data_IF_175996572887
#
_entry.id   IF_175996572887
#
_cell.length_a   1.000
_cell.length_b   1.000
_cell.length_c   1.000
_cell.angle_alpha   90.00
_cell.angle_beta   90.00
_cell.angle_gamma   90.00
#
_symmetry.space_group_name_H-M   'P 1'
#
loop_
_entity.id
_entity.type
_entity.pdbx_description
1 polymer ?
#
# COMPACT_ATOMS: atom_id res chain seq x y z
N UNK A 1 -5.11 -4.60 -12.10
CA UNK A 1 -4.68 -5.27 -10.88
C UNK A 1 -6.18 -5.72 -10.27
N UNK A 2 -5.68 -5.31 -8.14
CA UNK A 2 -7.02 -5.04 -7.79
C UNK A 2 -8.19 -4.95 -8.05
N UNK A 3 -9.34 -5.18 -7.81
CA UNK A 3 -10.92 -4.65 -7.88
C UNK A 3 -11.62 -5.00 -6.58
N UNK A 4 -12.75 -4.34 -6.81
CA UNK A 4 -13.97 -4.58 -5.93
C UNK A 4 -15.29 -4.13 -6.19
N UNK A 5 -16.10 -5.04 -6.08
CA UNK A 5 -17.33 -4.65 -6.67
C UNK A 5 -18.21 -4.20 -5.44
N UNK A 6 -19.30 -3.11 -5.49
CA UNK A 6 -20.24 -2.54 -4.57
C UNK A 6 -21.40 -2.73 -5.53
N UNK A 7 -22.23 -3.64 -4.78
CA UNK A 7 -23.50 -3.73 -5.06
C UNK A 7 -24.25 -2.60 -4.67
N UNK A 8 -25.30 -2.25 -6.52
CA UNK A 8 -26.22 -0.82 -6.29
C UNK A 8 -28.33 -1.57 -6.15
N UNK A 9 -27.92 -3.16 -6.84
CA UNK A 9 -28.99 -4.01 -6.64
C UNK A 9 -28.71 -5.29 -7.03
N UNK A 10 -29.76 -6.46 -7.15
CA UNK A 10 -29.83 -7.37 -7.94
C UNK A 10 -28.66 -7.76 -9.13
N UNK A 11 -28.82 -6.97 -10.08
CA UNK A 11 -28.50 -6.63 -11.04
C UNK A 11 -27.52 -5.16 -12.04
N UNK A 12 -26.98 -4.63 -10.68
CA UNK A 12 -26.27 -3.49 -10.76
C UNK A 12 -25.13 -3.20 -9.59
N UNK A 13 -24.47 -2.61 -10.07
CA UNK A 13 -23.14 -2.60 -9.00
C UNK A 13 -22.39 -1.64 -9.99
N UNK A 14 -20.96 -0.88 -8.95
CA UNK A 14 -20.24 -0.18 -9.48
C UNK A 14 -18.93 -1.05 -9.27
N UNK A 15 -18.04 -1.23 -9.87
CA UNK A 15 -16.77 -1.90 -9.95
C UNK A 15 -15.82 -0.83 -10.25
N UNK A 16 -14.59 -0.67 -9.14
CA UNK A 16 -13.49 -0.13 -9.24
C UNK A 16 -12.51 -1.07 -9.66
N UNK A 17 -11.78 -0.96 -10.18
CA UNK A 17 -10.49 -1.64 -10.57
C UNK A 17 -9.28 -0.98 -10.84
N UNK A 18 -7.89 -1.06 -10.22
CA UNK A 18 -6.92 -0.95 -10.16
C UNK A 18 -6.19 -0.89 -11.61
N UNK A 19 -5.76 0.03 -12.06
CA UNK A 19 -4.92 0.06 -13.73
C UNK A 19 -2.98 0.45 -12.92
N UNK A 20 -2.73 -0.46 -12.93
CA UNK A 20 -1.13 -0.97 -12.23
C UNK A 20 -0.29 0.15 -13.17
N UNK A 21 0.17 -1.07 -13.99
CA UNK A 21 1.54 -1.04 -15.10
C UNK A 21 0.63 -0.17 -16.47
N UNK A 22 1.70 0.93 -17.23
CA UNK A 22 1.55 1.17 -18.40
C UNK A 22 2.39 -0.15 -18.98
N UNK A 23 2.37 -0.54 -20.54
CA UNK A 23 2.88 -1.38 -21.27
C UNK A 23 3.33 -0.64 -22.72
N UNK A 24 4.49 0.39 -22.55
CA UNK A 24 4.98 1.57 -23.84
C UNK A 24 5.24 0.49 -25.00
N UNK A 25 5.46 -0.66 -24.63
CA UNK A 25 5.54 -1.85 -26.21
C UNK A 25 4.41 -1.90 -26.99
N UNK A 26 3.25 -1.99 -25.82
CA UNK A 26 2.06 -2.71 -26.24
C UNK A 26 1.13 -1.17 -26.55
N UNK A 27 1.39 -0.30 -26.12
CA UNK A 27 0.80 0.83 -26.22
C UNK A 27 0.67 1.67 -27.26
N UNK A 28 2.33 1.70 -27.64
CA UNK A 28 2.59 2.34 -28.82
C UNK A 28 2.68 1.82 -30.12
N UNK A 29 2.79 2.22 -31.18
CA UNK A 29 3.25 1.54 -32.26
C UNK A 29 4.93 1.59 -32.53
N UNK A 30 5.39 2.86 -32.22
CA UNK A 30 6.85 2.66 -31.31
C UNK A 30 7.49 1.61 -30.51
N UNK A 31 6.76 0.94 -30.03
CA UNK A 31 6.97 0.13 -29.20
C UNK A 31 7.77 0.76 -26.87
N UNK A 32 7.53 1.71 -27.22
CA UNK A 32 8.08 2.53 -26.02
C UNK A 32 9.18 3.22 -26.51
N UNK A 33 9.72 3.15 -27.67
CA UNK A 33 10.82 3.25 -28.09
C UNK A 33 11.01 5.09 -28.75
N UNK A 34 11.64 6.18 -28.14
CA UNK A 34 11.74 7.83 -28.35
C UNK A 34 10.29 8.38 -28.10
N UNK A 35 9.76 7.88 -26.59
CA UNK A 35 8.59 8.56 -26.06
C UNK A 35 8.52 10.05 -26.49
N UNK A 36 7.40 10.35 -26.53
CA UNK A 36 7.27 11.58 -26.63
C UNK A 36 6.25 12.62 -25.52
N UNK A 37 6.68 14.14 -25.45
CA UNK A 37 4.96 14.45 -24.49
C UNK A 37 4.10 13.51 -24.36
N UNK A 38 3.47 13.90 -25.65
CA UNK A 38 1.71 13.29 -25.99
C UNK A 38 1.92 11.84 -25.67
N UNK A 39 3.10 10.98 -25.54
CA UNK A 39 3.26 9.47 -25.36
C UNK A 39 3.34 9.84 -23.58
N UNK A 40 3.80 10.32 -22.72
CA UNK A 40 4.31 10.34 -21.53
C UNK A 40 2.45 10.81 -20.89
N UNK A 41 1.57 12.27 -21.66
CA UNK A 41 0.44 12.42 -21.01
C UNK A 41 -0.40 11.17 -21.18
N UNK A 42 -0.40 10.28 -22.08
CA UNK A 42 -1.57 9.19 -22.46
C UNK A 42 -1.32 8.52 -21.25
N UNK A 43 0.65 8.06 -21.20
CA UNK A 43 0.51 6.66 -19.53
C UNK A 43 0.16 7.31 -18.53
N UNK A 44 0.15 8.86 -18.20
CA UNK A 44 -0.22 9.23 -17.19
C UNK A 44 -1.69 8.88 -17.22
N UNK A 45 -2.30 9.34 -18.07
CA UNK A 45 -3.82 8.89 -18.22
C UNK A 45 -4.63 7.37 -18.14
N UNK A 46 -3.61 6.52 -18.63
CA UNK A 46 -3.47 5.38 -18.25
C UNK A 46 -3.31 4.74 -16.93
N UNK A 47 -2.59 5.02 -16.23
CA UNK A 47 -2.59 4.18 -14.79
C UNK A 47 -3.68 4.85 -13.66
N UNK A 48 -3.56 4.19 -12.69
CA UNK A 48 -4.24 4.72 -11.34
C UNK A 48 -5.74 3.77 -11.26
N UNK A 49 -6.72 4.11 -11.29
CA UNK A 49 -8.11 3.67 -11.05
C UNK A 49 -9.29 4.17 -11.57
N UNK A 50 -9.83 2.91 -12.71
CA UNK A 50 -10.99 2.82 -12.94
C UNK A 50 -12.14 2.77 -12.07
N UNK A 51 -13.35 3.36 -11.97
CA UNK A 51 -14.38 3.30 -11.25
C UNK A 51 -15.97 3.13 -12.81
N UNK A 52 -16.14 2.33 -12.53
CA UNK A 52 -17.36 2.02 -13.78
C UNK A 52 -18.82 1.39 -12.98
N UNK A 53 -19.65 1.98 -13.43
CA UNK A 53 -21.25 1.00 -13.08
C UNK A 53 -21.34 0.23 -14.41
N UNK A 54 -21.55 -1.18 -14.12
CA UNK A 54 -21.43 -2.19 -14.32
C UNK A 54 -23.28 -2.77 -14.09
N UNK A 55 -23.98 -3.47 -15.43
CA UNK A 55 -25.28 -3.57 -15.75
C UNK A 55 -25.60 -5.36 -16.08
N UNK A 56 -26.49 -6.03 -15.56
CA UNK A 56 -26.71 -7.68 -15.82
C UNK A 56 -27.41 -7.33 -16.66
N UNK A 57 -27.17 -7.45 -18.35
CA UNK A 57 -28.31 -7.99 -19.41
C UNK A 57 -28.43 -9.69 -19.21
N UNK A 58 -29.27 -10.28 -19.08
CA UNK A 58 -29.43 -11.87 -19.06
C UNK A 58 -28.54 -12.65 -18.60
N UNK A 59 -27.51 -13.51 -18.99
CA UNK A 59 -26.29 -14.15 -18.23
C UNK A 59 -25.05 -12.97 -18.09
N UNK A 60 -24.89 -11.91 -18.92
CA UNK A 60 -23.68 -11.44 -19.26
C UNK A 60 -23.61 -9.69 -18.70
N UNK A 61 -22.41 -9.28 -17.67
CA UNK A 61 -22.28 -7.86 -17.46
C UNK A 61 -21.79 -6.97 -18.39
N UNK A 62 -22.37 -6.07 -18.55
CA UNK A 62 -22.37 -4.52 -19.66
C UNK A 62 -21.93 -3.58 -18.41
N UNK A 63 -20.93 -2.98 -19.37
CA UNK A 63 -20.65 -0.92 -18.54
C UNK A 63 -21.51 -0.91 -19.07
N UNK A 64 -22.52 0.43 -17.86
CA UNK A 64 -23.46 1.39 -17.95
C UNK A 64 -22.65 2.74 -18.81
N UNK A 65 -22.26 2.91 -19.91
CA UNK A 65 -21.33 3.92 -20.17
C UNK A 65 -21.95 5.47 -20.07
N UNK A 66 -23.14 6.00 -19.65
CA UNK A 66 -23.68 6.80 -19.44
C UNK A 66 -23.82 7.14 -17.80
N UNK A 67 -23.37 6.38 -17.17
CA UNK A 67 -23.32 6.55 -15.08
C UNK A 67 -23.26 7.33 -14.73
N UNK A 68 -23.64 7.88 -13.96
CA UNK A 68 -23.14 9.29 -13.02
C UNK A 68 -21.93 8.30 -12.34
N UNK A 69 -21.57 7.63 -11.71
CA UNK A 69 -20.67 7.20 -10.89
C UNK A 69 -19.30 6.21 -11.77
N UNK A 70 -19.13 6.42 -12.90
CA UNK A 70 -18.17 6.37 -13.65
C UNK A 70 -17.54 7.34 -13.97
N UNK A 71 -16.08 7.44 -14.13
CA UNK A 71 -15.03 7.89 -13.78
C UNK A 71 -13.22 7.51 -13.64
N UNK A 72 -12.42 8.52 -14.25
CA UNK A 72 -10.77 7.44 -14.30
C UNK A 72 -10.33 8.70 -13.17
N UNK A 73 -9.46 8.02 -12.31
CA UNK A 73 -8.36 8.06 -11.26
C UNK A 73 -7.28 8.47 -11.94
N UNK A 74 -6.27 9.20 -12.38
CA UNK A 74 -5.15 8.76 -13.13
C UNK A 74 -4.11 9.67 -12.37
N UNK A 75 -2.88 9.94 -12.81
CA UNK A 75 -1.47 10.14 -12.37
C UNK A 75 -1.60 11.66 -12.40
N UNK A 76 -3.02 12.18 -12.64
CA UNK A 76 -2.79 13.58 -12.61
C UNK A 76 -4.30 13.98 -11.84
N UNK A 77 -4.70 13.21 -11.39
CA UNK A 77 -6.13 14.01 -10.73
C UNK A 77 -5.72 14.05 -9.20
N UNK A 78 -6.25 14.87 -8.78
CA UNK A 78 -6.51 15.80 -7.32
C UNK A 78 -6.23 15.27 -6.37
N UNK A 79 -5.58 15.07 -5.66
CA UNK A 79 -5.97 14.50 -4.17
C UNK A 79 -5.80 15.02 -2.91
N UNK A 80 -6.49 14.83 -2.11
CA UNK A 80 -6.73 15.30 -0.82
C UNK A 80 -5.35 14.42 0.24
N UNK A 81 -5.08 14.79 0.98
CA UNK A 81 -3.79 14.43 2.00
C UNK A 81 -4.08 14.60 3.28
N UNK A 82 -4.43 13.16 4.32
CA UNK A 82 -4.49 13.12 5.64
C UNK A 82 -3.95 12.34 6.40
N UNK A 83 -4.22 12.54 7.62
CA UNK A 83 -3.38 12.08 8.56
C UNK A 83 -2.47 13.04 9.30
N UNK A 84 -1.59 12.51 10.17
CA UNK A 84 -0.58 12.87 10.89
C UNK A 84 0.92 13.53 9.99
N UNK A 85 0.86 12.98 8.56
CA UNK A 85 1.71 13.53 8.06
C UNK A 85 2.01 14.34 6.94
N UNK A 86 0.12 14.85 6.79
CA UNK A 86 -0.31 15.90 5.50
C UNK A 86 0.71 17.09 5.73
N UNK A 87 0.75 17.46 6.62
CA UNK A 87 2.05 19.08 6.62
C UNK A 87 2.98 18.31 5.43
N UNK A 88 3.87 17.64 6.21
CA UNK A 88 5.40 17.31 5.34
C UNK A 88 5.33 17.08 4.21
N UNK A 89 4.00 16.02 3.90
CA UNK A 89 3.64 15.81 2.86
C UNK A 89 3.32 16.48 1.58
N UNK A 90 2.14 17.21 1.89
CA UNK A 90 2.02 18.75 1.11
C UNK A 90 2.90 20.14 0.86
N UNK A 91 3.62 19.91 2.26
CA UNK A 91 4.65 21.39 2.67
C UNK A 91 4.36 22.56 1.83
N UNK A 92 3.96 23.17 1.05
CA UNK A 92 3.49 23.99 0.42
C UNK A 92 2.46 24.29 -0.12
N UNK A 93 1.79 23.18 -0.80
CA UNK A 93 0.59 22.46 -1.59
C UNK A 93 -0.25 22.35 -0.73
N UNK A 94 -1.52 23.19 -1.59
CA UNK A 94 -2.76 22.15 -0.67
C UNK A 94 -3.82 21.24 -1.36
N UNK A 95 -3.33 20.44 -1.91
CA UNK A 95 -3.21 19.55 -2.62
C UNK A 95 -2.16 18.36 -3.36
N UNK A 96 -2.01 16.82 -2.92
CA UNK A 96 -1.29 16.45 -3.94
C UNK A 96 -1.90 16.25 -5.23
N UNK A 97 -1.32 15.90 -6.61
CA UNK A 97 -1.69 14.62 -7.60
C UNK A 97 -1.38 13.71 -8.42
N UNK A 98 -2.18 12.94 -8.56
CA UNK A 98 -2.32 11.42 -8.97
C UNK A 98 -1.74 10.66 -7.93
N UNK A 99 -2.44 9.01 -8.72
CA UNK A 99 -1.92 7.83 -7.94
C UNK A 99 -1.70 7.32 -9.36
N UNK A 100 -0.72 6.29 -9.05
CA UNK A 100 0.07 5.31 -9.59
C UNK A 100 0.59 4.02 -9.23
N UNK A 101 0.86 3.26 -9.66
CA UNK A 101 1.17 1.42 -9.49
C UNK A 101 0.57 1.37 -8.40
N UNK A 102 -0.74 1.21 -8.57
CA UNK A 102 -1.93 0.48 -8.19
C UNK A 102 -2.16 -0.86 -8.11
N UNK A 103 -1.34 -1.27 -7.18
CA UNK A 103 -1.33 -2.97 -6.96
C UNK A 103 -2.55 -3.51 -6.67
N UNK A 104 -2.91 -4.12 -5.65
CA UNK A 104 -4.12 -4.77 -4.94
C UNK A 104 -4.68 -3.97 -4.22
N UNK A 105 -5.64 -4.29 -3.41
CA UNK A 105 -7.05 -2.83 -3.15
C UNK A 105 -7.41 -4.03 -1.82
N UNK A 106 -8.35 -3.22 -1.18
CA UNK A 106 -9.16 -3.61 -0.11
C UNK A 106 -10.53 -2.37 -0.05
N UNK A 107 -11.64 -3.13 0.46
CA UNK A 107 -12.64 -2.18 0.94
C UNK A 107 -13.17 -2.01 2.30
N UNK A 108 -13.32 -1.11 2.52
CA UNK A 108 -13.52 -0.06 4.16
C UNK A 108 -14.78 -1.06 4.57
N UNK A 109 -15.43 -1.38 5.72
CA UNK A 109 -16.37 -1.44 6.09
C UNK A 109 -17.71 -0.53 6.21
N UNK A 110 -17.15 1.04 5.45
CA UNK A 110 -18.54 2.16 5.23
C UNK A 110 -18.34 1.64 3.92
N UNK A 111 -17.50 1.29 2.79
CA UNK A 111 -18.06 1.02 1.99
C UNK A 111 -17.99 2.07 0.39
N UNK A 112 -16.11 2.33 0.82
CA UNK A 112 -14.97 3.20 0.15
C UNK A 112 -14.30 2.37 -0.24
N UNK A 113 -13.68 2.12 -1.36
CA UNK A 113 -12.77 1.51 -2.33
C UNK A 113 -11.28 2.01 -1.65
N UNK A 114 -10.07 1.02 -1.65
CA UNK A 114 -8.78 1.38 -1.52
C UNK A 114 -8.15 0.44 -2.49
N UNK A 115 -7.16 1.82 -3.32
CA UNK A 115 -6.02 1.23 -3.62
C UNK A 115 -4.75 1.50 -2.68
N UNK A 116 -3.98 0.43 -3.66
CA UNK A 116 -2.82 0.14 -2.65
C UNK A 116 -1.68 0.69 -3.83
N UNK A 117 -0.60 1.98 -3.28
CA UNK A 117 0.47 2.09 -4.23
C UNK A 117 1.26 1.57 -4.05
N UNK A 118 1.83 0.53 -4.88
CA UNK A 118 3.47 0.01 -4.79
C UNK A 118 4.55 0.71 -5.39
N UNK A 119 5.07 0.00 -6.59
CA UNK A 119 6.31 0.72 -7.08
C UNK A 119 6.06 2.18 -7.32
N UNK A 120 5.65 2.83 -7.06
CA UNK A 120 5.83 4.17 -7.31
C UNK A 120 7.52 4.84 -7.52
N UNK A 121 8.44 4.13 -7.03
CA UNK A 121 9.42 4.79 -7.35
C UNK A 121 9.79 4.53 -8.82
N UNK A 122 9.59 3.64 -9.69
CA UNK A 122 9.84 3.28 -10.74
C UNK A 122 9.39 4.56 -12.06
N UNK A 123 8.51 5.63 -11.59
CA UNK A 123 8.42 6.78 -12.26
C UNK A 123 8.53 8.20 -12.05
N UNK A 124 9.53 7.33 -11.44
CA UNK A 124 10.75 8.75 -10.72
C UNK A 124 12.04 8.42 -12.03
N UNK A 125 12.89 9.71 -11.83
CA UNK A 125 13.87 9.94 -12.53
C UNK A 125 14.70 11.38 -12.20
N UNK A 126 15.87 11.72 -12.57
CA UNK A 126 16.18 12.85 -12.43
C UNK A 126 17.36 13.40 -13.88
N UNK A 127 16.70 14.38 -14.02
CA UNK A 127 17.84 15.53 -14.95
C UNK A 127 19.33 15.15 -14.69
N UNK A 128 19.46 15.07 -13.38
CA UNK A 128 20.65 15.18 -12.71
C UNK A 128 21.23 13.83 -12.21
N UNK A 129 22.26 12.91 -13.50
CA UNK A 129 22.57 11.79 -13.30
C UNK A 129 23.63 11.79 -12.38
N UNK A 130 23.84 12.60 -11.67
CA UNK A 130 24.67 12.56 -10.66
C UNK A 130 24.06 12.77 -8.68
N UNK A 131 23.02 12.88 -9.20
CA UNK A 131 21.80 13.19 -8.43
C UNK A 131 22.08 12.27 -6.62
N UNK A 132 22.80 12.64 -5.56
CA UNK A 132 22.77 11.47 -4.52
C UNK A 132 21.67 11.95 -3.59
N UNK A 133 21.15 10.33 -3.49
CA UNK A 133 19.78 9.83 -2.58
C UNK A 133 20.67 9.60 -1.08
N UNK A 134 19.92 10.08 0.15
CA UNK A 134 20.27 9.62 0.83
C UNK A 134 19.66 8.33 1.11
N UNK A 135 20.16 7.48 2.38
CA UNK A 135 19.55 6.09 2.57
C UNK A 135 18.01 5.86 2.44
N UNK A 136 17.33 6.32 2.83
CA UNK A 136 15.72 6.22 2.65
C UNK A 136 15.23 6.23 1.35
N UNK A 137 15.90 7.18 0.95
CA UNK A 137 15.25 7.25 -0.95
C UNK A 137 15.96 5.80 -1.72
N UNK A 138 17.16 5.84 -1.13
CA UNK A 138 17.93 4.59 -1.99
C UNK A 138 16.95 3.55 -1.38
N UNK A 139 16.40 3.28 0.17
CA UNK A 139 15.91 1.75 0.55
C UNK A 139 14.50 1.93 -0.44
N UNK A 140 13.67 3.29 -0.84
CA UNK A 140 12.34 2.85 -1.25
C UNK A 140 12.68 2.80 -3.13
N UNK A 141 14.04 2.66 -3.62
CA UNK A 141 14.23 1.73 -4.89
C UNK A 141 14.82 3.23 -5.86
N UNK A 142 14.30 4.88 -4.94
CA UNK A 142 14.31 5.56 -6.74
C UNK A 142 16.15 5.71 -6.51
N UNK A 143 16.06 6.24 -7.83
CA UNK A 143 17.00 6.23 -9.15
C UNK A 143 17.10 7.07 -9.87
N UNK A 144 18.45 7.53 -10.18
CA UNK A 144 18.19 8.45 -11.34
C UNK A 144 17.95 8.42 -12.77
N UNK A 145 17.91 6.88 -12.89
CA UNK A 145 16.93 6.58 -14.38
C UNK A 145 15.54 5.91 -13.72
N UNK A 146 14.56 6.49 -14.63
CA UNK A 146 13.45 6.03 -14.32
C UNK A 146 12.95 4.40 -15.29
N UNK A 147 11.91 4.15 -14.61
CA UNK A 147 11.41 2.72 -14.88
C UNK A 147 11.04 3.49 -16.63
N UNK A 148 10.36 4.72 -16.38
CA UNK A 148 8.96 4.59 -17.93
C UNK A 148 9.33 6.33 -18.33
N UNK A 149 10.83 6.89 -17.51
CA UNK A 149 11.39 8.03 -18.23
C UNK A 149 10.33 9.39 -18.54
N UNK A 150 9.31 9.18 -17.22
CA UNK A 150 8.58 10.59 -17.11
C UNK A 150 9.25 12.20 -16.85
N UNK A 151 10.31 11.85 -15.84
CA UNK A 151 11.25 13.31 -15.68
C UNK A 151 11.47 13.90 -16.93
N UNK A 152 11.53 13.27 -17.97
CA UNK A 152 12.11 13.95 -19.28
C UNK A 152 11.11 14.77 -19.85
N UNK A 153 9.91 14.91 -19.17
CA UNK A 153 8.78 15.34 -20.28
C UNK A 153 8.17 16.33 -18.59
N UNK A 154 7.93 15.68 -18.07
CA UNK A 154 7.16 16.48 -16.53
C UNK A 154 8.43 16.47 -15.92
N UNK A 155 8.47 17.62 -15.54
CA UNK A 155 9.27 18.11 -14.21
C UNK A 155 8.87 17.70 -12.72
N UNK A 156 7.36 17.82 -12.74
CA UNK A 156 6.79 16.81 -11.60
C UNK A 156 7.66 15.35 -11.43
N UNK A 157 8.31 14.50 -11.82
CA UNK A 157 8.65 13.30 -11.87
C UNK A 157 10.40 13.38 -11.58
N UNK A 158 10.93 14.67 -11.85
CA UNK A 158 12.36 14.70 -11.63
C UNK A 158 12.86 15.18 -10.65
N UNK A 159 13.42 14.68 -10.15
CA UNK A 159 13.90 14.43 -8.31
C UNK A 159 14.79 15.20 -8.07
N UNK A 160 16.08 15.51 -9.56
CA UNK A 160 16.77 17.19 -9.43
C UNK A 160 16.19 18.12 -8.97
N UNK A 161 14.50 18.48 -9.45
CA UNK A 161 14.14 19.54 -9.63
C UNK A 161 12.62 19.55 -8.05
N UNK A 162 12.28 18.68 -8.06
CA UNK A 162 10.75 17.93 -7.26
C UNK A 162 11.30 17.08 -6.16
N UNK A 163 12.47 17.10 -5.41
CA UNK A 163 12.36 15.87 -4.82
C UNK A 163 11.49 15.34 -3.78
N UNK A 164 10.64 16.58 -3.12
CA UNK A 164 9.45 16.33 -2.08
C UNK A 164 8.33 16.06 -2.97
N UNK A 165 8.30 15.96 -4.11
CA UNK A 165 7.41 15.22 -4.98
C UNK A 165 6.72 13.22 -4.78
N UNK A 166 8.11 12.90 -4.33
CA UNK A 166 7.96 11.62 -4.11
C UNK A 166 7.39 11.11 -3.28
N UNK A 167 7.65 12.00 -1.92
CA UNK A 167 7.14 11.82 -0.89
C UNK A 167 5.10 11.71 -0.25
N UNK A 168 4.61 12.52 -2.10
CA UNK A 168 3.64 12.04 -2.05
C UNK A 168 2.61 10.72 -2.74
N UNK A 169 3.84 9.85 -2.53
CA UNK A 169 3.46 8.62 -2.83
C UNK A 169 4.04 7.68 -1.98
N UNK A 170 3.80 6.11 -2.22
CA UNK A 170 3.27 5.14 -1.72
C UNK A 170 2.52 5.42 -0.26
N UNK A 171 1.52 5.16 -0.58
CA UNK A 171 0.12 5.63 0.33
C UNK A 171 -1.10 4.85 -0.06
N UNK A 172 -1.53 4.59 0.84
CA UNK A 172 -2.82 3.83 0.76
C UNK A 172 -4.37 5.33 -0.08
N UNK A 173 -4.36 5.18 -1.04
CA UNK A 173 -5.70 5.89 -1.40
C UNK A 173 -7.24 5.32 -1.25
N UNK A 174 -8.06 5.99 -0.54
CA UNK A 174 -9.03 5.88 -0.09
C UNK A 174 -10.63 6.81 -1.43
N UNK A 175 -10.97 5.80 -1.81
CA UNK A 175 -12.13 6.46 -2.68
C UNK A 175 -13.56 5.96 -2.70
N UNK A 176 -14.48 7.42 -2.71
CA UNK A 176 -15.62 6.96 -2.49
C UNK A 176 -16.09 6.32 -4.12
N UNK A 177 -17.11 4.97 -4.48
CA UNK A 177 -17.29 4.77 -5.49
C UNK A 177 -18.69 5.32 -5.83
N UNK A 178 -19.26 5.69 -5.17
CA UNK A 178 -20.63 6.20 -5.17
C UNK A 178 -20.39 7.44 -5.38
N UNK A 179 -19.86 8.32 -5.24
CA UNK A 179 -19.72 9.82 -5.93
C UNK A 179 -18.52 10.27 -6.92
N UNK A 180 -18.33 10.34 -8.03
CA UNK A 180 -17.70 10.59 -9.07
C UNK A 180 -17.09 11.82 -8.41
N UNK A 181 -17.71 13.03 -7.91
CA UNK A 181 -17.08 14.14 -7.89
C UNK A 181 -16.43 14.23 -6.34
N UNK A 182 -16.18 13.29 -5.41
CA UNK A 182 -15.51 13.09 -4.17
C UNK A 182 -14.04 13.90 -4.66
N UNK A 183 -13.33 13.69 -3.78
CA UNK A 183 -11.89 14.04 -4.17
C UNK A 183 -11.20 13.03 -3.43
N UNK A 184 -10.56 11.97 -4.39
CA UNK A 184 -9.84 10.78 -3.20
C UNK A 184 -8.50 11.46 -1.87
N UNK A 185 -8.39 10.14 -1.29
CA UNK A 185 -7.97 11.01 -0.22
C UNK A 185 -6.56 9.86 -0.08
N UNK A 186 -4.99 10.48 0.36
CA UNK A 186 -4.29 10.05 0.64
C UNK A 186 -4.15 9.86 2.50
N UNK A 187 -4.21 8.56 2.47
CA UNK A 187 -4.44 8.02 4.26
C UNK A 187 -2.97 7.96 4.59
N UNK A 188 -2.18 8.90 5.66
CA UNK A 188 -0.97 9.16 5.51
C UNK A 188 -0.80 8.35 7.19
N UNK A 189 -1.82 8.14 7.88
CA UNK A 189 -1.68 7.10 9.09
C UNK A 189 -1.23 5.77 8.95
N UNK A 190 -1.76 5.28 8.01
CA UNK A 190 -1.12 3.74 7.47
C UNK A 190 0.48 3.78 7.03
N UNK A 191 1.18 4.80 7.11
CA UNK A 191 2.49 4.54 6.84
C UNK A 191 2.74 4.69 5.43
N UNK A 192 3.97 5.02 5.18
CA UNK A 192 5.00 4.93 3.71
C UNK A 192 5.86 4.14 3.22
N UNK A 193 5.13 2.88 2.16
CA UNK A 193 5.68 1.52 1.59
C UNK A 193 5.23 1.59 0.41
N UNK A 194 5.59 0.27 0.08
CA UNK A 194 5.39 -0.38 -1.60
C UNK A 194 4.08 -1.35 -0.76
N UNK A 195 2.43 -0.27 -0.69
CA UNK A 195 1.06 -1.42 -0.12
C UNK A 195 0.79 -1.80 -1.19
N UNK A 196 0.84 -3.36 -1.07
CA UNK A 196 0.09 -4.63 -2.03
C UNK A 196 -1.52 -4.20 -1.73
N UNK A 197 -1.57 -4.66 -1.05
CA UNK A 197 -2.59 -4.95 -0.13
C UNK A 197 -2.98 -4.41 1.21
N UNK A 198 -4.73 -4.16 1.87
CA UNK A 198 -5.11 -3.36 2.66
C UNK A 198 -6.57 -4.57 3.56
N UNK A 199 -5.97 -5.83 4.21
CA UNK A 199 -7.03 -6.15 4.83
C UNK A 199 -8.20 -5.45 6.08
N UNK A 200 -9.15 -5.44 6.08
CA UNK A 200 -9.40 -4.44 7.13
C UNK A 200 -10.85 -5.47 8.21
N UNK A 201 -10.33 -5.20 9.30
CA UNK A 201 -11.39 -6.01 10.43
C UNK A 201 -11.89 -5.17 11.26
N UNK A 202 -13.15 -5.67 12.06
CA UNK A 202 -13.87 -4.39 12.76
C UNK A 202 -14.02 -5.15 13.88
N UNK A 203 -13.43 -4.49 15.06
CA UNK A 203 -13.49 -5.59 16.32
C UNK A 203 -14.85 -5.46 16.91
N UNK A 204 -15.44 -6.14 17.92
CA UNK A 204 -16.47 -5.74 18.45
C UNK A 204 -16.94 -4.98 18.89
N UNK A 205 -16.23 -4.03 19.74
CA UNK A 205 -16.07 -2.91 20.14
C UNK A 205 -16.25 -1.85 19.08
N UNK A 206 -16.12 -1.98 17.78
CA UNK A 206 -15.73 -0.80 16.71
C UNK A 206 -14.82 -0.71 16.30
N UNK A 207 -13.70 -1.07 17.41
CA UNK A 207 -12.54 -0.08 16.51
C UNK A 207 -11.65 -0.99 15.11
N UNK A 208 -11.16 0.00 14.51
CA UNK A 208 -10.89 -1.18 13.09
C UNK A 208 -9.20 -1.17 12.66
N UNK A 209 -9.16 -2.26 12.45
CA UNK A 209 -7.55 -3.01 12.14
C UNK A 209 -7.32 -2.95 11.02
N UNK A 210 -7.04 -2.41 10.38
CA UNK A 210 -5.91 -2.85 8.86
C UNK A 210 -4.73 -3.46 9.02
N UNK A 211 -4.45 -4.85 8.28
CA UNK A 211 -3.42 -5.57 7.92
C UNK A 211 -2.80 -5.03 6.66
N UNK A 212 -1.50 -4.64 6.41
CA UNK A 212 -0.73 -4.35 5.49
C UNK A 212 0.40 -5.03 4.83
N UNK A 213 0.86 -5.47 3.79
CA UNK A 213 2.48 -6.07 3.50
C UNK A 213 3.26 -4.82 2.92
N UNK A 214 4.03 -4.68 2.63
CA UNK A 214 5.48 -3.83 2.02
C UNK A 214 6.33 -5.31 0.92
N UNK A 215 5.73 -5.05 -0.57
CA UNK A 215 5.81 -6.26 -1.37
C UNK A 215 7.47 -5.59 -1.89
N UNK A 216 8.51 -5.66 -0.92
CA UNK A 216 9.78 -5.68 -0.97
C UNK A 216 10.56 -6.46 -0.51
N UNK A 217 11.66 -7.13 -1.15
CA UNK A 217 12.57 -8.21 -0.23
C UNK A 217 12.95 -7.22 0.87
N UNK A 218 13.26 -8.07 1.82
CA UNK A 218 13.03 -7.67 3.42
C UNK A 218 12.59 -6.77 4.16
N UNK A 219 11.10 -5.78 3.60
CA UNK A 219 10.60 -5.45 3.95
C UNK A 219 9.73 -5.91 5.35
N UNK A 220 8.65 -5.46 5.38
CA UNK A 220 7.91 -5.53 6.68
C UNK A 220 6.04 -5.80 6.38
N UNK A 221 5.29 -6.50 7.25
CA UNK A 221 4.17 -6.88 7.59
C UNK A 221 3.77 -5.68 8.56
N UNK A 222 2.41 -4.96 8.75
CA UNK A 222 2.47 -3.84 9.12
C UNK A 222 0.64 -4.18 9.84
N UNK A 223 0.40 -3.59 10.85
CA UNK A 223 -1.09 -3.40 11.37
C UNK A 223 -1.11 -1.86 12.22
N UNK A 224 -2.44 -1.59 11.26
CA UNK A 224 -2.84 -0.13 11.97
C UNK A 224 -3.96 -0.39 12.55
N UNK A 225 -4.29 0.14 13.74
CA UNK A 225 -5.43 0.55 14.76
C UNK A 225 -6.22 1.33 15.29
N UNK A 226 -7.55 1.40 14.83
CA UNK A 226 -7.78 2.66 14.40
C UNK A 226 -8.19 3.63 16.05
N UNK A 227 -8.19 4.76 16.68
CA UNK A 227 -8.15 5.10 17.52
C UNK A 227 -9.80 5.58 18.13
N UNK A 228 -10.57 6.01 16.47
CA UNK A 228 -12.53 6.15 16.87
C UNK A 228 -12.92 4.57 16.25
N UNK A 229 -14.22 4.40 16.56
CA UNK A 229 -14.47 3.35 16.14
C UNK A 229 -15.48 3.37 15.17
N UNK A 230 -15.61 2.43 14.15
CA UNK A 230 -16.58 2.45 13.22
C UNK A 230 -18.31 2.22 13.67
N UNK A 231 -18.81 2.99 13.49
CA UNK A 231 -20.36 2.93 14.00
C UNK A 231 -21.04 2.69 12.66
N UNK A 232 -22.16 2.06 12.13
CA UNK A 232 -22.43 2.11 10.98
C UNK A 232 -23.44 3.23 10.37
N UNK A 233 -23.22 4.10 9.53
CA UNK A 233 -23.96 5.38 9.66
C UNK A 233 -22.93 6.18 10.29
N UNK A 234 -22.41 7.03 11.10
CA UNK A 234 -21.35 7.64 11.82
C UNK A 234 -20.39 8.30 10.89
N UNK A 235 -19.84 9.10 11.46
CA UNK A 235 -18.61 9.60 10.77
C UNK A 235 -17.27 8.67 10.84
N UNK A 236 -17.19 8.87 9.28
CA UNK A 236 -15.56 7.55 9.33
C UNK A 236 -14.82 8.57 9.11
N UNK A 237 -14.58 10.05 8.65
CA UNK A 237 -13.70 10.88 8.23
C UNK A 237 -12.09 10.25 9.20
N UNK A 238 -12.25 10.14 10.24
CA UNK A 238 -11.12 10.08 11.37
C UNK A 238 -10.46 9.08 11.60
N UNK A 239 -11.57 7.74 11.19
CA UNK A 239 -10.65 6.01 11.34
C UNK A 239 -9.35 6.06 10.61
N UNK A 240 -9.47 6.31 9.79
CA UNK A 240 -7.96 6.03 9.37
C UNK A 240 -6.85 7.25 9.45
N UNK A 241 -7.54 8.45 9.91
CA UNK A 241 -6.20 9.42 10.51
C UNK A 241 -5.54 9.46 11.30
N UNK A 242 -6.43 9.03 12.45
CA UNK A 242 -5.81 8.91 13.65
C UNK A 242 -6.01 7.61 14.27
N UNK A 243 -4.79 6.79 15.13
CA UNK A 243 -4.74 5.52 15.74
C UNK A 243 -3.26 5.28 15.33
N UNK A 244 -2.86 3.94 15.77
CA UNK A 244 -1.37 3.68 15.63
C UNK A 244 -0.84 2.50 14.64
N UNK A 245 -0.04 2.96 14.20
CA UNK A 245 1.10 1.96 13.56
C UNK A 245 1.81 0.76 14.07
N UNK A 246 1.80 0.15 13.37
CA UNK A 246 2.29 -1.20 14.07
C UNK A 246 3.69 -2.02 12.72
N UNK A 247 4.57 -2.29 13.45
CA UNK A 247 5.25 -3.56 12.57
C UNK A 247 5.30 -5.19 13.40
N UNK A 248 5.57 -5.77 12.70
CA UNK A 248 5.25 -7.38 13.09
C UNK A 248 6.59 -7.68 13.30
N UNK A 249 7.03 -8.07 14.40
CA UNK A 249 7.98 -8.96 15.19
C UNK A 249 7.97 -10.58 15.45
N UNK A 250 8.37 -11.33 14.72
CA UNK A 250 8.03 -12.98 14.35
C UNK A 250 9.15 -13.57 15.21
N UNK A 251 8.73 -14.32 16.07
CA UNK A 251 10.40 -14.61 17.13
C UNK A 251 9.87 -16.13 17.24
N UNK A 252 11.22 -17.15 17.29
CA UNK A 252 10.99 -18.46 17.21
C UNK A 252 12.33 -18.94 16.66
N UNK A 253 12.24 -20.35 16.74
CA UNK A 253 13.76 -20.73 16.00
C UNK A 253 13.52 -20.98 14.31
N UNK A 254 14.80 -20.71 13.53
CA UNK A 254 15.01 -21.68 12.39
C UNK A 254 14.65 -22.87 12.29
N UNK A 255 13.45 -23.08 11.11
CA UNK A 255 13.31 -24.44 11.48
C UNK A 255 12.00 -25.38 11.87
N UNK A 256 11.60 -24.29 13.07
CA UNK A 256 10.59 -24.88 13.63
C UNK A 256 9.28 -24.48 12.95
N UNK A 257 8.98 -23.52 12.05
CA UNK A 257 7.59 -23.34 11.39
C UNK A 257 6.50 -22.46 12.50
N UNK A 258 6.80 -22.12 12.99
CA UNK A 258 6.23 -21.53 14.07
C UNK A 258 6.75 -20.70 15.40
N UNK A 259 6.05 -20.03 16.11
CA UNK A 259 6.68 -18.93 16.95
C UNK A 259 5.16 -18.22 17.61
N UNK A 260 6.18 -17.18 18.53
CA UNK A 260 5.29 -16.28 18.85
C UNK A 260 5.67 -15.15 18.70
N UNK A 261 4.65 -13.73 18.51
CA UNK A 261 5.17 -12.88 17.63
C UNK A 261 4.55 -11.35 18.53
N UNK A 262 5.15 -10.12 17.99
CA UNK A 262 4.24 -9.41 18.83
C UNK A 262 4.62 -8.03 17.74
N UNK A 263 3.14 -7.14 18.01
CA UNK A 263 3.36 -5.88 17.55
C UNK A 263 3.89 -4.57 17.85
N UNK A 264 4.67 -4.33 17.80
CA UNK A 264 5.40 -2.84 17.95
C UNK A 264 4.95 -1.35 17.58
N UNK A 265 4.84 -0.78 18.56
CA UNK A 265 4.10 0.51 18.21
C UNK A 265 5.31 1.45 17.31
N UNK A 266 4.53 2.41 16.49
CA UNK A 266 5.64 3.14 15.06
C UNK A 266 4.88 4.29 16.10
N UNK A 267 5.61 4.62 17.34
CA UNK A 267 5.43 5.81 17.60
C UNK A 267 6.67 7.09 18.00
N UNK A 268 6.54 8.04 17.46
CA UNK A 268 7.16 9.35 18.14
C UNK A 268 7.56 9.58 19.69
N UNK A 269 8.87 9.13 20.00
CA UNK A 269 9.07 9.31 21.60
C UNK A 269 9.28 7.55 22.13
N UNK A 270 8.78 6.32 21.32
CA UNK A 270 8.74 5.35 22.17
C UNK A 270 9.63 4.37 21.05
N UNK A 271 10.22 3.38 21.81
CA UNK A 271 10.92 2.06 21.51
C UNK A 271 11.91 2.63 20.20
N UNK A 272 12.71 3.48 20.94
CA UNK A 272 13.67 4.32 20.26
C UNK A 272 13.62 5.26 19.41
N UNK A 273 12.55 5.40 18.43
CA UNK A 273 11.75 6.29 17.76
C UNK A 273 11.79 7.74 18.10
N UNK A 274 13.07 8.33 17.89
CA UNK A 274 13.56 9.84 18.66
C UNK A 274 14.58 10.40 17.63
N UNK A 275 14.43 11.55 18.41
CA UNK A 275 15.66 12.35 17.20
C UNK A 275 17.15 11.93 17.23
N UNK A 276 17.58 10.92 18.53
CA UNK A 276 18.91 10.16 18.48
C UNK A 276 18.83 9.09 17.30
N UNK A 277 17.63 8.51 17.23
CA UNK A 277 17.66 7.69 15.46
C UNK A 277 17.22 8.57 14.46
N UNK A 278 17.04 9.82 14.54
CA UNK A 278 16.94 10.55 13.19
C UNK A 278 15.48 11.29 13.09
N UNK A 279 14.46 10.39 14.00
CA UNK A 279 13.21 11.10 13.56
C UNK A 279 12.86 12.20 14.45
N UNK A 280 12.17 13.12 14.06
CA UNK A 280 12.14 14.78 14.50
C UNK A 280 10.25 14.50 14.90
N UNK A 281 9.38 13.81 14.40
CA UNK A 281 7.74 13.58 14.66
C UNK A 281 7.54 12.58 14.18
N UNK A 282 6.10 12.26 14.73
CA UNK A 282 5.42 11.81 14.00
C UNK A 282 5.20 11.00 12.32
N UNK A 283 5.10 12.61 11.88
CA UNK A 283 5.24 12.48 10.34
C UNK A 283 7.18 11.70 9.69
N UNK A 284 7.30 12.14 10.33
CA UNK A 284 8.72 11.83 9.86
C UNK A 284 8.84 10.19 9.97
N UNK A 285 8.30 9.26 10.98
CA UNK A 285 8.10 7.89 11.03
C UNK A 285 7.08 7.56 10.24
N UNK A 286 5.77 8.16 9.60
CA UNK A 286 5.00 7.38 8.49
C UNK A 286 5.54 7.96 7.34
N UNK A 287 6.63 8.96 7.05
CA UNK A 287 6.95 9.25 5.39
C UNK A 287 8.55 7.93 5.74
N UNK A 288 9.30 7.49 6.15
CA UNK A 288 10.02 6.63 6.67
C UNK A 288 9.80 5.27 7.41
N UNK A 289 8.54 5.09 6.66
CA UNK A 289 8.13 4.10 7.73
C UNK A 289 9.11 1.93 7.96
N UNK A 290 9.28 2.63 6.51
CA UNK A 290 10.60 1.17 6.47
C UNK A 290 11.87 1.34 7.68
N UNK A 291 12.57 2.19 7.70
CA UNK A 291 13.65 3.09 8.47
C UNK A 291 12.73 2.62 10.24
N UNK A 292 11.61 3.26 10.46
CA UNK A 292 11.22 3.00 11.78
C UNK A 292 10.73 1.48 12.13
N UNK A 293 10.63 1.23 11.37
CA UNK A 293 10.78 -0.59 11.31
C UNK A 293 11.40 -1.05 11.48
N UNK A 294 12.86 -1.00 10.94
CA UNK A 294 13.77 -1.13 11.60
C UNK A 294 14.44 -1.07 12.20
N UNK A 295 14.85 0.22 13.11
CA UNK A 295 14.99 0.45 14.50
C UNK A 295 14.38 -0.12 15.61
N UNK A 296 12.72 -0.46 15.30
CA UNK A 296 12.47 -1.54 16.34
C UNK A 296 12.60 -2.73 16.21
N UNK A 297 13.08 -3.57 15.33
CA UNK A 297 13.71 -4.57 15.57
C UNK A 297 13.05 -5.73 14.74
N UNK A 298 12.11 -4.87 13.14
CA UNK A 298 10.66 -5.66 13.17
C UNK A 298 11.39 -7.14 11.97
N UNK A 299 11.18 -7.98 11.88
CA UNK A 299 11.56 -9.01 11.02
C UNK A 299 10.79 -8.97 9.64
N UNK A 300 12.31 -9.16 8.94
CA UNK A 300 11.84 -9.18 7.61
C UNK A 300 11.51 -10.06 6.85
N UNK A 301 11.02 -9.71 6.07
CA UNK A 301 10.27 -10.60 4.88
C UNK A 301 10.52 -10.75 3.43
N UNK A 302 10.04 -11.96 3.05
CA UNK A 302 10.42 -12.47 1.55
C UNK A 302 9.50 -11.79 0.72
N UNK A 303 9.50 -10.37 0.41
CA UNK A 303 8.01 -9.72 0.02
C UNK A 303 6.78 -10.11 0.16
N UNK A 304 6.30 -9.63 0.71
CA UNK A 304 4.83 -9.87 1.58
C UNK A 304 3.49 -9.26 0.61
N UNK A 305 3.03 -10.03 0.34
CA UNK A 305 2.12 -10.05 -0.68
C UNK A 305 0.42 -9.43 -0.38
N UNK A 306 -0.69 -10.42 -0.55
CA UNK A 306 -1.60 -10.44 -0.27
C UNK A 306 -2.33 -10.83 1.18
N UNK A 307 -2.60 -10.23 2.00
CA UNK A 307 -3.03 -10.56 3.27
C UNK A 307 -4.79 -10.64 3.42
N UNK A 308 -4.65 -11.21 4.50
CA UNK A 308 -6.17 -12.06 4.05
C UNK A 308 -6.48 -12.18 5.63
N UNK A 309 -7.62 -12.03 5.90
CA UNK A 309 -8.33 -12.56 7.46
C UNK A 309 -9.36 -13.68 7.28
N UNK A 310 -9.43 -14.94 7.77
CA UNK A 310 -10.69 -15.98 8.10
C UNK A 310 -12.17 -15.26 8.06
N UNK A 311 -13.06 -15.11 7.41
CA UNK A 311 -14.32 -14.62 7.61
C UNK A 311 -15.28 -15.04 8.20
N UNK A 312 -14.83 -16.31 8.79
CA UNK A 312 -15.88 -16.99 9.93
C UNK A 312 -16.42 -16.40 11.49
N UNK A 313 -17.45 -16.36 11.48
CA UNK A 313 -17.69 -15.71 12.92
C UNK A 313 -17.20 -16.29 14.10
N UNK A 314 -16.01 -15.25 15.10
CA UNK A 314 -14.91 -15.56 15.79
C UNK A 314 -13.74 -16.34 15.62
N UNK A 315 -13.81 -16.17 14.47
CA UNK A 315 -12.13 -17.01 13.71
C UNK A 315 -11.04 -15.87 13.65
N UNK A 316 -9.61 -15.41 13.79
CA UNK A 316 -9.00 -14.66 14.96
C UNK A 316 -7.64 -14.76 13.42
N UNK A 317 -7.86 -15.78 12.87
CA UNK A 317 -6.86 -16.17 11.64
C UNK A 317 -6.32 -15.18 10.67
N UNK A 318 -5.08 -14.98 10.40
CA UNK A 318 -4.40 -14.05 9.50
C UNK A 318 -3.61 -14.73 8.52
N UNK A 319 -3.73 -14.69 7.48
CA UNK A 319 -3.00 -15.43 6.43
C UNK A 319 -2.10 -14.24 5.63
N UNK A 320 -0.84 -14.25 5.20
CA UNK A 320 0.13 -13.16 4.69
C UNK A 320 0.58 -14.38 3.10
N UNK A 321 0.34 -14.22 2.14
CA UNK A 321 1.65 -15.07 0.95
C UNK A 321 3.31 -14.09 0.83
N UNK A 322 4.04 -14.50 0.69
CA UNK A 322 5.23 -14.61 0.65
C UNK A 322 5.87 -14.91 -0.77
N UNK A 323 6.43 -14.28 -1.82
CA UNK A 323 6.39 -14.67 -2.71
C UNK A 323 7.98 -14.81 -2.96
N UNK A 324 9.02 -14.40 -2.86
CA UNK A 324 10.49 -14.89 -2.94
C UNK A 324 11.49 -13.87 -2.32
N UNK A 325 13.05 -14.62 -1.81
CA UNK A 325 13.78 -13.53 -1.80
C UNK A 325 15.05 -14.26 -1.93
N UNK A 326 16.02 -13.95 -3.48
CA UNK A 326 17.08 -14.58 -3.79
C UNK A 326 18.05 -14.29 -2.99
N UNK A 327 18.08 -12.95 -2.53
CA UNK A 327 19.32 -12.35 -2.21
C UNK A 327 19.39 -12.49 -0.62
N UNK A 328 18.37 -13.28 0.25
CA UNK A 328 18.21 -13.40 1.53
C UNK A 328 19.59 -14.08 1.75
N UNK A 329 20.52 -14.12 2.91
CA UNK A 329 21.79 -14.86 3.21
C UNK A 329 21.49 -15.17 4.65
N UNK A 330 20.96 -14.72 5.16
CA UNK A 330 20.45 -15.68 6.53
C UNK A 330 18.74 -15.36 6.78
N UNK A 331 18.80 -16.84 7.17
CA UNK A 331 17.37 -17.13 7.37
C UNK A 331 16.87 -16.21 8.75
N UNK A 332 16.17 -16.56 9.06
CA UNK A 332 15.12 -16.09 10.23
C UNK A 332 14.07 -17.44 10.50
N UNK A 333 13.43 -17.10 11.95
CA UNK A 333 12.00 -17.83 12.11
C UNK A 333 10.96 -18.09 10.71
N UNK A 334 10.54 -16.80 10.71
CA UNK A 334 9.67 -16.77 9.78
C UNK A 334 10.02 -16.67 7.94
N UNK A 335 10.75 -17.04 7.98
CA UNK A 335 11.59 -17.20 6.26
C UNK A 335 12.80 -17.97 6.30
N UNK A 336 12.78 -19.26 6.56
CA UNK A 336 13.78 -20.16 7.04
C UNK A 336 14.93 -20.67 5.80
N UNK A 337 14.39 -20.43 4.60
CA UNK A 337 15.19 -20.86 3.60
C UNK A 337 16.02 -19.56 3.29
N UNK A 338 17.72 -19.49 2.75
CA UNK A 338 18.05 -18.70 2.54
C UNK A 338 17.70 -18.62 0.70
N UNK A 339 18.10 -17.84 -0.38
CA UNK A 339 17.96 -17.62 -1.34
C UNK A 339 16.87 -18.27 -1.95
N UNK A 340 15.69 -17.61 -1.00
CA UNK A 340 14.16 -18.28 -1.48
C UNK A 340 13.36 -17.97 -2.69
N UNK A 341 13.46 -18.66 -3.54
CA UNK A 341 13.16 -18.64 -5.10
C UNK A 341 11.38 -19.00 -4.89
N UNK A 342 11.18 -19.48 -3.98
CA UNK A 342 9.62 -19.97 -3.90
C UNK A 342 8.72 -19.39 -2.38
N UNK A 343 7.63 -19.20 -2.73
CA UNK A 343 6.76 -18.49 -1.74
C UNK A 343 6.40 -19.59 -0.72
N UNK A 344 5.66 -18.84 0.49
CA UNK A 344 5.32 -19.81 1.45
C UNK A 344 3.76 -18.71 1.94
N UNK A 345 3.18 -19.39 2.66
CA UNK A 345 2.14 -18.66 3.47
C UNK A 345 2.15 -18.74 4.69
N UNK A 346 2.53 -17.57 5.60
CA UNK A 346 2.12 -17.56 7.19
C UNK A 346 0.81 -16.88 7.49
N UNK A 347 0.77 -17.89 8.81
CA UNK A 347 -0.73 -17.59 9.42
C UNK A 347 -0.03 -17.16 10.74
N UNK A 348 -1.17 -16.36 11.00
CA UNK A 348 -0.98 -15.59 12.83
C UNK A 348 -2.03 -15.84 13.25
N UNK A 349 -2.04 -15.87 14.40
CA UNK A 349 -2.91 -15.77 15.63
C UNK A 349 -3.07 -14.88 16.48
N UNK A 350 -3.85 -13.44 16.61
CA UNK A 350 -3.73 -12.78 17.53
C UNK A 350 -4.25 -13.13 19.41
N UNK A 351 -3.72 -13.13 20.01
CA UNK A 351 -3.96 -13.24 21.30
C UNK A 351 -5.56 -13.83 21.93
N UNK A 352 -6.24 -12.72 21.87
CA UNK A 352 -7.50 -12.40 22.26
C UNK A 352 -8.61 -11.64 21.37
N UNK A 353 -7.82 -10.58 20.47
CA UNK A 353 -8.24 -9.65 19.35
C UNK A 353 -7.31 -9.37 18.60
N UNK A 354 -7.83 -8.83 17.39
CA UNK A 354 -6.87 -8.36 16.33
C UNK A 354 -6.51 -6.98 17.01
N UNK A 355 -6.94 -5.87 17.86
CA UNK A 355 -5.98 -4.79 18.62
C UNK A 355 -4.94 -5.42 19.69
N UNK A 356 -4.91 -6.60 20.12
CA UNK A 356 -3.75 -7.36 20.86
C UNK A 356 -2.42 -7.18 20.20
N UNK A 357 -1.28 -6.62 20.83
CA UNK A 357 -0.11 -6.67 20.49
C UNK A 357 0.68 -8.23 20.35
N UNK A 358 0.13 -9.01 20.85
CA UNK A 358 0.65 -10.54 20.70
C UNK A 358 -0.06 -11.64 20.25
N UNK A 359 0.79 -12.01 19.48
CA UNK A 359 0.16 -13.24 18.59
C UNK A 359 0.76 -14.94 18.74
N UNK A 360 0.89 -16.19 18.32
CA UNK A 360 1.03 -16.65 17.43
C UNK A 360 1.06 -17.23 16.35
N UNK A 361 2.04 -17.52 15.43
CA UNK A 361 2.19 -18.12 14.20
C UNK A 361 2.85 -18.88 13.33
N UNK A 362 2.65 -19.60 12.65
CA UNK A 362 3.38 -20.71 12.03
C UNK A 362 3.47 -20.25 10.43
N UNK A 363 3.73 -20.84 9.86
CA UNK A 363 4.32 -21.88 8.37
C UNK A 363 2.68 -22.82 7.78
N UNK A 364 1.71 -21.86 7.22
CA UNK A 364 0.45 -22.62 6.83
C UNK A 364 1.12 -23.51 5.58
N UNK A 365 1.67 -22.96 4.74
CA UNK A 365 2.48 -23.79 3.22
C UNK A 365 3.41 -23.06 2.70
N UNK A 366 4.43 -24.22 2.29
CA UNK A 366 5.23 -23.71 1.95
C UNK A 366 5.44 -24.37 0.31
N UNK A 367 5.91 -23.59 -0.43
CA UNK A 367 6.37 -23.84 -1.94
C UNK A 367 7.27 -24.51 -2.57
N UNK A 368 7.51 -25.12 -2.99
CA UNK A 368 8.60 -25.65 -3.85
C UNK A 368 9.40 -26.60 -3.04
N UNK A 369 10.63 -27.22 -3.52
CA UNK A 369 11.07 -28.29 -3.00
C UNK A 369 11.57 -27.58 -1.57
N UNK A 370 11.23 -28.92 -0.63
CA UNK A 370 12.37 -29.00 0.46
C UNK A 370 13.79 -29.27 0.84
#
# INVERSE_FOLDING_TARGET
DGMSFFSLSKNRGILAINNEYINPEIMFNHQGKNLSKEDVLYEQASVGVSVLEIQKKGNEWAVVLDSKYNRRIDANTKMEVSGAAKKEVLKDKKFAYGTFANCANGQTPWGTYISCEENFDDYFGSSDENLKFDENFKRYGFKTKSEYGWEKFDERFDLAKNLDEANRFGWIVEINPFDAKSTPIKRTALGRFKHENAEFIVEKDGLVIVYMGDDEIDEFIYKFVSKHKYVKGGDTSKILDEGTLYVGQFNGNVGDFRGSGKWIALEYGKNGLDESKGFKSQADILINTRLAASVVGATPMDRCEWIASHKESGSREVFATLTNNKNRTQANAANPRTKNLYGQILKWIPKNSHKDDEFTWGNFYSCGQS
#
